data_IF_612015900199
#
_entry.id   IF_612015900199
#
_cell.length_a   1.000
_cell.length_b   1.000
_cell.length_c   1.000
_cell.angle_alpha   90.00
_cell.angle_beta   90.00
_cell.angle_gamma   90.00
#
_symmetry.space_group_name_H-M   'P 1'
#
loop_
_entity.id
_entity.type
_entity.pdbx_description
1 polymer ?
#
# COMPACT_ATOMS: atom_id res chain seq x y z
N UNK A 1 11.02 7.96 -9.68
CA UNK A 1 9.17 8.31 -9.58
C UNK A 1 8.95 9.33 -8.98
N UNK A 2 8.55 10.66 -9.49
CA UNK A 2 8.34 11.67 -9.11
C UNK A 2 7.37 12.13 -8.32
N UNK A 3 6.63 11.04 -7.50
CA UNK A 3 5.73 11.49 -6.63
C UNK A 3 6.45 11.54 -5.25
N UNK A 4 7.52 11.44 -5.01
CA UNK A 4 8.39 11.03 -3.34
C UNK A 4 7.91 12.74 -2.91
N UNK A 5 8.40 13.60 -3.71
CA UNK A 5 8.19 15.17 -3.04
C UNK A 5 6.80 15.43 -2.26
N UNK A 6 5.79 14.70 -2.92
CA UNK A 6 4.28 14.83 -3.08
C UNK A 6 4.12 13.87 -1.53
N UNK A 7 4.73 12.27 -1.62
CA UNK A 7 4.34 12.10 -0.24
C UNK A 7 5.05 12.65 1.20
N UNK A 8 6.36 13.14 0.54
CA UNK A 8 6.77 13.42 2.03
C UNK A 8 6.16 14.78 2.60
N UNK A 9 5.47 15.73 1.75
CA UNK A 9 4.49 17.05 2.01
C UNK A 9 3.11 16.55 2.64
N UNK A 10 2.98 15.77 2.25
CA UNK A 10 1.66 14.76 2.73
C UNK A 10 1.80 14.35 4.34
N UNK A 11 3.12 13.35 4.48
CA UNK A 11 3.28 13.13 5.77
C UNK A 11 4.27 14.25 6.76
N UNK A 12 4.38 15.64 6.12
CA UNK A 12 4.47 16.60 7.32
C UNK A 12 3.06 16.88 7.65
N UNK A 13 2.19 16.91 6.55
CA UNK A 13 0.84 17.62 6.92
C UNK A 13 0.39 16.54 7.77
N UNK A 14 0.35 15.14 7.30
CA UNK A 14 -0.21 14.34 8.83
C UNK A 14 0.27 14.54 9.94
N UNK A 15 1.53 14.15 10.48
CA UNK A 15 2.37 14.66 11.41
C UNK A 15 2.07 15.82 12.31
N UNK A 16 1.71 16.73 11.61
CA UNK A 16 1.23 18.04 12.01
C UNK A 16 -0.08 18.24 12.58
N UNK A 17 -1.27 17.48 11.52
CA UNK A 17 -2.05 17.62 12.06
C UNK A 17 -2.62 16.12 13.03
N UNK A 18 -1.88 15.27 13.31
CA UNK A 18 -1.72 14.45 14.32
C UNK A 18 -0.67 13.97 15.08
N UNK A 19 -0.14 14.51 15.88
CA UNK A 19 0.92 14.84 16.33
C UNK A 19 1.79 13.50 17.56
N UNK A 20 0.39 12.83 17.84
CA UNK A 20 0.63 12.01 18.90
C UNK A 20 0.33 10.55 18.28
N UNK A 21 -0.21 10.60 16.91
CA UNK A 21 -0.03 9.31 15.81
C UNK A 21 0.77 9.11 15.32
N UNK A 22 1.81 7.95 15.93
CA UNK A 22 3.11 7.62 14.69
C UNK A 22 2.73 7.59 13.52
N UNK A 23 3.64 7.99 12.77
CA UNK A 23 3.66 7.78 11.03
C UNK A 23 5.07 7.23 10.48
N UNK A 24 4.49 5.57 10.39
CA UNK A 24 5.77 5.31 9.62
C UNK A 24 5.75 5.27 8.08
N UNK A 25 6.76 5.25 7.39
CA UNK A 25 7.09 5.09 5.78
C UNK A 25 7.87 3.59 5.52
N UNK A 26 6.76 3.40 4.71
CA UNK A 26 6.96 1.44 3.96
C UNK A 26 7.15 2.24 2.47
N UNK A 27 8.46 1.16 1.89
CA UNK A 27 8.66 1.43 0.84
C UNK A 27 7.65 0.38 -0.26
N UNK A 28 6.57 0.83 -0.94
CA UNK A 28 5.72 0.38 -1.77
C UNK A 28 5.85 -0.30 -3.04
N UNK A 29 7.47 -0.44 -3.44
CA UNK A 29 8.14 -0.31 -4.51
C UNK A 29 7.01 -2.17 -4.86
N UNK A 30 7.01 -2.44 -6.27
CA UNK A 30 6.27 -3.80 -6.68
C UNK A 30 4.95 -4.39 -5.55
N UNK A 31 4.38 -3.75 -4.88
CA UNK A 31 3.46 -3.98 -3.95
C UNK A 31 1.84 -4.50 -4.90
N UNK A 32 1.97 -3.19 -5.92
CA UNK A 32 0.66 -3.57 -6.95
C UNK A 32 0.70 -4.79 -8.15
N UNK A 33 2.43 -5.08 -8.01
CA UNK A 33 2.28 -6.47 -9.22
C UNK A 33 2.36 -7.45 -8.17
N UNK A 34 2.48 -7.44 -6.71
CA UNK A 34 2.10 -8.76 -6.12
C UNK A 34 1.28 -9.03 -5.85
N UNK A 35 0.08 -7.52 -5.64
CA UNK A 35 -1.32 -7.87 -5.45
C UNK A 35 -2.21 -8.75 -6.28
N UNK A 36 -1.87 -7.85 -7.37
CA UNK A 36 -1.96 -8.99 -8.74
C UNK A 36 -1.82 -10.32 -8.90
N UNK A 37 -0.69 -10.77 -8.48
CA UNK A 37 -0.35 -12.01 -8.44
C UNK A 37 -1.07 -12.54 -7.27
N UNK A 38 -1.57 -12.43 -6.16
CA UNK A 38 -2.13 -13.05 -5.15
C UNK A 38 -3.94 -13.33 -5.37
N UNK A 39 -4.34 -12.00 -6.36
CA UNK A 39 -5.66 -11.98 -6.67
C UNK A 39 -5.47 -13.31 -7.93
N UNK A 40 -4.65 -13.15 -8.68
CA UNK A 40 -4.03 -14.45 -9.80
C UNK A 40 -4.87 -15.59 -9.05
N UNK A 41 -4.30 -15.73 -7.77
CA UNK A 41 -3.56 -16.93 -7.26
C UNK A 41 -5.02 -17.31 -6.09
N UNK A 42 -5.89 -16.55 -6.24
CA UNK A 42 -6.84 -16.85 -5.44
C UNK A 42 -8.08 -16.97 -6.56
N UNK A 43 -7.85 -17.17 -7.66
CA UNK A 43 -8.93 -17.91 -8.12
C UNK A 43 -10.18 -16.92 -8.98
N UNK A 44 -9.72 -15.57 -8.73
CA UNK A 44 -10.61 -14.42 -9.03
C UNK A 44 -10.83 -14.18 -10.86
N UNK A 45 -12.04 -14.20 -11.03
CA UNK A 45 -11.77 -14.42 -12.48
C UNK A 45 -11.34 -13.11 -13.24
N UNK A 46 -11.25 -13.57 -14.48
CA UNK A 46 -10.11 -12.40 -15.39
C UNK A 46 -11.26 -10.71 -15.22
N UNK A 47 -12.28 -10.50 -15.28
CA UNK A 47 -12.83 -9.12 -15.19
C UNK A 47 -12.66 -8.62 -13.66
N UNK A 48 -12.64 -9.98 -12.66
CA UNK A 48 -12.51 -9.22 -11.17
C UNK A 48 -10.90 -8.85 -11.18
N UNK A 49 -10.15 -9.81 -12.10
CA UNK A 49 -8.58 -9.35 -11.57
C UNK A 49 -8.50 -8.00 -12.27
N UNK A 50 -9.00 -7.17 -13.46
CA UNK A 50 -9.05 -5.59 -13.90
C UNK A 50 -9.96 -4.77 -12.76
N UNK A 51 -10.69 -5.17 -11.82
CA UNK A 51 -10.57 -4.10 -11.00
C UNK A 51 -10.20 -3.66 -10.41
N UNK A 52 -9.56 -2.17 -9.95
CA UNK A 52 -8.46 -1.55 -10.03
C UNK A 52 -8.72 -1.62 -8.60
N UNK A 53 -9.89 -1.37 -7.85
CA UNK A 53 -10.19 -0.96 -6.67
C UNK A 53 -10.34 -2.52 -5.66
N UNK A 54 -10.47 -3.57 -6.48
CA UNK A 54 -9.73 -4.92 -5.53
C UNK A 54 -7.95 -4.82 -5.65
N UNK A 55 -7.67 -4.38 -6.55
CA UNK A 55 -6.08 -4.16 -6.40
C UNK A 55 -5.70 -3.55 -5.77
N UNK A 56 -5.77 -1.86 -5.42
CA UNK A 56 -5.59 -1.22 -4.10
C UNK A 56 -6.09 -1.18 -2.71
N UNK A 57 -7.32 -2.17 -2.92
CA UNK A 57 -7.50 -2.85 -1.17
C UNK A 57 -6.25 -4.00 -1.01
N UNK A 58 -6.15 -4.47 -1.82
CA UNK A 58 -5.49 -5.97 -1.38
C UNK A 58 -3.70 -5.31 -1.80
N UNK A 59 -3.07 -4.34 -2.29
CA UNK A 59 -1.96 -3.60 -2.25
C UNK A 59 -1.97 -2.86 -0.68
N UNK A 60 -3.22 -2.48 -0.57
CA UNK A 60 -3.18 -1.47 1.24
C UNK A 60 -2.84 -2.84 2.37
N UNK A 61 -3.35 -4.15 2.31
CA UNK A 61 -3.43 -5.12 2.98
C UNK A 61 -1.67 -5.77 2.96
N UNK A 62 -1.43 -5.43 1.87
CA UNK A 62 -0.07 -6.30 1.64
C UNK A 62 1.63 -5.07 2.52
N UNK A 63 1.01 -3.50 2.08
CA UNK A 63 1.84 -2.58 3.11
C UNK A 63 1.64 -2.93 4.25
N UNK A 64 0.38 -3.36 4.77
CA UNK A 64 0.39 -3.38 6.30
C UNK A 64 0.70 -4.80 6.48
N UNK A 65 0.95 -5.87 6.14
CA UNK A 65 1.31 -6.41 6.49
C UNK A 65 2.74 -6.87 6.69
N UNK A 66 3.70 -5.88 5.64
CA UNK A 66 4.56 -5.97 5.39
C UNK A 66 5.37 -4.99 6.63
N UNK A 67 4.80 -4.18 6.88
CA UNK A 67 4.98 -2.74 7.98
C UNK A 67 5.16 -4.54 9.66
N UNK A 68 4.18 -5.07 9.59
CA UNK A 68 3.95 -5.91 10.93
C UNK A 68 4.77 -6.81 10.71
N UNK A 69 5.09 -7.81 9.79
CA UNK A 69 6.32 -8.54 9.49
C UNK A 69 7.91 -7.57 9.90
N UNK A 70 8.09 -6.64 9.59
CA UNK A 70 9.49 -5.96 9.81
C UNK A 70 9.32 -5.27 10.68
N UNK A 71 8.28 -5.33 12.16
CA UNK A 71 8.25 -5.01 13.52
C UNK A 71 8.42 -6.04 14.84
N UNK A 72 8.35 -7.52 13.77
CA UNK A 72 8.63 -8.59 14.47
C UNK A 72 9.74 -8.90 14.87
#
# INVERSE_FOLDING_TARGET
TDSTGHVNGFVKRLKQKFPTIPVHQIDERFTSKIAKQSILASGVKKKGRQNKALVDEVSATIILQNYLDYKS
#
